data_IF_244881843903
#
_entry.id   IF_244881843903
#
_cell.length_a   1.000
_cell.length_b   1.000
_cell.length_c   1.000
_cell.angle_alpha   90.00
_cell.angle_beta   90.00
_cell.angle_gamma   90.00
#
_symmetry.space_group_name_H-M   'P 1'
#
loop_
_entity.id
_entity.type
_entity.pdbx_description
1 polymer ?
#
# COMPACT_ATOMS: atom_id res chain seq x y z
N UNK A 1 63.55 -23.34 -75.96
CA UNK A 1 64.76 -23.09 -74.82
C UNK A 1 63.41 -23.37 -73.38
N UNK A 2 63.58 -24.78 -73.25
CA UNK A 2 64.62 -24.88 -71.54
C UNK A 2 64.08 -23.85 -70.58
N UNK A 3 63.61 -24.32 -69.50
CA UNK A 3 64.02 -25.34 -68.57
C UNK A 3 62.62 -25.86 -67.70
N UNK A 4 62.59 -27.23 -67.29
CA UNK A 4 61.88 -27.60 -65.99
C UNK A 4 62.32 -27.15 -64.57
N UNK A 5 61.49 -27.03 -64.02
CA UNK A 5 61.77 -27.50 -62.59
C UNK A 5 60.26 -28.48 -61.90
N UNK A 6 60.72 -29.83 -61.55
CA UNK A 6 59.72 -30.41 -60.69
C UNK A 6 59.27 -29.82 -59.33
N UNK A 7 57.87 -30.60 -58.83
CA UNK A 7 57.89 -30.88 -57.88
C UNK A 7 56.46 -31.22 -56.78
N UNK A 8 56.33 -32.39 -56.70
CA UNK A 8 55.52 -33.41 -55.97
C UNK A 8 54.04 -33.34 -55.66
N UNK A 9 53.00 -34.35 -56.13
CA UNK A 9 51.73 -34.00 -55.39
C UNK A 9 51.75 -34.20 -54.07
N UNK A 10 50.74 -33.60 -53.09
CA UNK A 10 50.00 -33.77 -52.22
C UNK A 10 48.77 -33.57 -52.06
N UNK A 11 47.87 -34.77 -52.21
CA UNK A 11 46.46 -34.48 -51.77
C UNK A 11 46.16 -34.86 -50.27
N UNK A 12 45.28 -33.67 -49.69
CA UNK A 12 45.29 -33.63 -48.34
C UNK A 12 43.62 -33.90 -48.62
N UNK A 13 43.16 -34.89 -47.73
CA UNK A 13 41.80 -35.41 -47.41
C UNK A 13 41.23 -34.70 -46.50
N UNK A 14 40.33 -34.03 -46.58
CA UNK A 14 39.82 -33.12 -45.44
C UNK A 14 38.15 -34.09 -44.97
N UNK A 15 38.54 -34.74 -43.70
CA UNK A 15 37.46 -35.56 -43.16
C UNK A 15 36.89 -34.83 -42.37
N UNK A 16 36.13 -34.53 -42.65
CA UNK A 16 34.61 -33.53 -41.52
C UNK A 16 34.17 -34.20 -40.78
N UNK A 17 34.97 -33.72 -39.54
CA UNK A 17 33.68 -34.07 -38.25
C UNK A 17 32.78 -33.04 -38.30
N UNK A 18 31.36 -33.59 -38.40
CA UNK A 18 30.58 -32.85 -37.63
C UNK A 18 30.22 -33.05 -36.13
N UNK A 19 30.65 -32.28 -35.56
CA UNK A 19 29.65 -32.28 -33.79
C UNK A 19 28.79 -31.60 -33.55
N UNK A 20 28.01 -32.43 -33.03
CA UNK A 20 26.88 -32.20 -32.68
C UNK A 20 26.65 -31.32 -31.40
N UNK A 21 26.62 -30.25 -31.52
CA UNK A 21 26.74 -29.46 -30.25
C UNK A 21 24.91 -29.37 -29.70
N UNK A 22 24.83 -30.34 -28.51
CA UNK A 22 23.74 -30.82 -27.60
C UNK A 22 23.98 -29.37 -26.80
N UNK A 23 23.05 -28.07 -27.74
CA UNK A 23 22.48 -27.05 -26.68
C UNK A 23 21.88 -27.23 -25.38
N UNK A 24 22.15 -27.85 -24.23
CA UNK A 24 21.86 -27.34 -22.82
C UNK A 24 21.33 -26.34 -22.53
N UNK A 25 20.11 -26.01 -22.78
CA UNK A 25 19.19 -24.71 -22.33
C UNK A 25 19.52 -24.90 -21.20
N UNK A 26 20.63 -24.22 -20.27
CA UNK A 26 20.52 -23.91 -18.94
C UNK A 26 18.89 -23.14 -18.15
N UNK A 27 17.66 -23.81 -18.49
CA UNK A 27 16.85 -23.22 -17.39
C UNK A 27 17.85 -22.57 -15.99
N UNK A 28 17.52 -21.24 -16.60
CA UNK A 28 17.54 -20.01 -15.27
C UNK A 28 16.78 -20.24 -14.07
N UNK A 29 17.06 -21.12 -13.51
CA UNK A 29 16.06 -21.29 -11.92
C UNK A 29 16.84 -19.85 -11.21
N UNK A 30 15.43 -18.70 -11.78
CA UNK A 30 15.32 -17.64 -10.88
C UNK A 30 15.18 -18.35 -9.51
N UNK A 31 16.05 -17.90 -8.22
CA UNK A 31 16.37 -18.11 -7.14
C UNK A 31 15.22 -17.36 -6.88
N UNK A 32 13.78 -17.78 -6.16
CA UNK A 32 12.55 -17.42 -5.98
C UNK A 32 13.02 -16.28 -4.84
N UNK A 33 13.40 -14.85 -5.29
CA UNK A 33 13.44 -13.97 -4.50
C UNK A 33 12.29 -14.04 -3.69
N UNK A 34 13.07 -13.66 -2.52
CA UNK A 34 11.88 -13.90 -1.01
C UNK A 34 10.74 -13.15 -0.77
N UNK A 35 9.10 -13.69 -1.52
CA UNK A 35 8.20 -12.97 -1.86
C UNK A 35 7.53 -12.28 -0.11
N UNK A 36 7.55 -11.17 -0.02
CA UNK A 36 6.52 -10.79 0.69
C UNK A 36 8.08 -9.79 1.87
N UNK A 37 9.02 -10.46 2.05
CA UNK A 37 10.33 -9.73 2.72
C UNK A 37 10.72 -8.60 2.46
N UNK A 38 11.39 -7.69 2.91
CA UNK A 38 12.21 -6.45 2.45
C UNK A 38 12.29 -6.90 1.19
N UNK A 39 11.63 -5.71 0.03
CA UNK A 39 11.97 -5.28 -1.20
C UNK A 39 11.13 -4.57 -1.90
N UNK A 40 11.11 -4.44 -2.99
CA UNK A 40 10.32 -4.09 -3.88
C UNK A 40 10.05 -4.80 -5.26
N UNK A 41 9.12 -5.16 -5.59
CA UNK A 41 8.33 -6.33 -6.78
C UNK A 41 7.52 -5.87 -7.73
N UNK A 42 7.90 -5.70 -8.80
CA UNK A 42 6.91 -5.07 -9.56
C UNK A 42 6.73 -6.27 -11.16
N UNK A 43 5.27 -6.08 -11.73
CA UNK A 43 4.49 -6.96 -12.34
C UNK A 43 3.12 -6.20 -13.19
N UNK A 44 3.55 -5.80 -14.51
CA UNK A 44 2.31 -5.49 -15.23
C UNK A 44 1.60 -4.30 -14.73
N UNK A 45 3.14 -3.47 -14.78
CA UNK A 45 2.34 -1.83 -14.37
C UNK A 45 2.29 -2.04 -12.64
N UNK A 46 1.80 -2.90 -11.74
CA UNK A 46 2.18 -2.55 -9.85
C UNK A 46 3.05 -2.91 -9.74
N UNK A 47 3.43 -2.55 -8.91
CA UNK A 47 4.57 -2.23 -8.20
C UNK A 47 4.33 -2.46 -6.25
N UNK A 48 5.09 -3.53 -5.60
CA UNK A 48 4.51 -3.31 -4.00
C UNK A 48 5.70 -3.20 -3.25
N UNK A 49 6.14 -2.53 -2.27
CA UNK A 49 7.23 -2.73 -1.51
C UNK A 49 6.81 -3.13 0.31
N UNK A 50 7.78 -4.13 0.65
CA UNK A 50 7.37 -4.21 2.11
C UNK A 50 8.78 -4.02 2.61
N UNK A 51 8.40 -3.61 4.31
CA UNK A 51 9.49 -3.86 5.10
C UNK A 51 9.32 -4.93 5.71
N UNK A 52 10.20 -5.32 6.24
CA UNK A 52 10.50 -6.97 7.52
C UNK A 52 11.39 -6.23 8.14
N UNK A 53 11.18 -5.61 9.35
CA UNK A 53 12.08 -5.74 10.30
C UNK A 53 12.71 -6.96 10.75
N UNK A 54 12.12 -7.85 10.91
CA UNK A 54 13.05 -9.13 11.27
C UNK A 54 13.85 -9.51 10.40
N UNK A 55 13.90 -9.18 8.86
CA UNK A 55 14.81 -9.34 8.10
C UNK A 55 16.14 -8.27 7.80
N UNK A 56 15.30 -7.17 7.89
CA UNK A 56 16.59 -6.14 8.04
C UNK A 56 16.24 -4.89 8.79
N UNK A 57 16.75 -4.77 9.64
CA UNK A 57 16.68 -4.35 11.20
C UNK A 57 16.85 -2.43 10.57
N UNK A 58 16.03 -2.09 11.04
CA UNK A 58 15.60 -0.52 10.60
C UNK A 58 15.77 -0.58 8.56
N UNK A 59 14.81 -1.15 8.52
CA UNK A 59 14.48 -1.67 7.02
C UNK A 59 14.15 0.21 6.27
N UNK A 60 14.82 0.23 5.49
CA UNK A 60 14.33 1.79 4.92
C UNK A 60 13.81 1.61 3.22
N UNK A 61 13.05 -0.20 3.10
CA UNK A 61 12.66 -0.44 1.90
C UNK A 61 11.17 0.99 1.31
N UNK A 62 10.38 0.47 2.16
CA UNK A 62 9.20 1.36 2.20
C UNK A 62 9.42 2.72 1.47
N UNK A 63 10.01 3.31 2.78
CA UNK A 63 10.47 4.95 3.33
C UNK A 63 11.50 5.50 2.14
N UNK A 64 12.35 4.34 2.03
CA UNK A 64 13.55 4.80 0.73
C UNK A 64 12.53 4.80 -0.63
N UNK A 65 11.45 4.15 -0.52
CA UNK A 65 11.13 3.96 -2.24
C UNK A 65 10.66 5.35 -2.59
N UNK A 66 9.92 6.44 -1.47
CA UNK A 66 9.52 7.64 -1.49
C UNK A 66 10.58 7.79 -2.18
N UNK A 67 11.84 7.88 -1.91
CA UNK A 67 13.22 9.31 -2.44
C UNK A 67 13.46 8.82 -3.64
N UNK A 68 13.60 7.68 -4.15
CA UNK A 68 13.99 6.67 -5.52
C UNK A 68 13.03 7.57 -6.39
N UNK A 69 11.22 7.42 -5.65
CA UNK A 69 10.44 7.35 -6.91
C UNK A 69 10.49 9.40 -7.32
N UNK A 70 10.90 10.25 -6.38
CA UNK A 70 11.17 11.43 -6.43
C UNK A 70 12.12 11.36 -7.28
N UNK A 71 13.30 11.22 -6.57
CA UNK A 71 14.78 11.17 -7.61
C UNK A 71 14.62 10.74 -9.24
N UNK A 72 13.39 9.88 -9.42
CA UNK A 72 13.15 9.68 -10.60
C UNK A 72 12.51 11.11 -11.61
N UNK A 73 12.06 12.33 -11.11
CA UNK A 73 11.47 13.41 -11.75
C UNK A 73 12.05 14.09 -12.18
N UNK A 74 11.69 15.00 -13.53
CA UNK A 74 12.71 15.57 -13.99
C UNK A 74 11.60 16.76 -14.80
N UNK A 75 12.28 17.67 -15.57
CA UNK A 75 11.40 18.88 -15.79
C UNK A 75 10.07 18.75 -16.70
N UNK A 76 8.98 18.88 -16.14
CA UNK A 76 7.50 18.30 -16.72
C UNK A 76 6.98 17.18 -15.99
N UNK A 77 7.69 16.64 -15.29
CA UNK A 77 7.43 15.44 -14.26
C UNK A 77 6.13 16.28 -13.53
N UNK A 78 5.12 15.86 -12.75
CA UNK A 78 4.15 16.19 -11.51
C UNK A 78 4.28 15.27 -10.77
N UNK A 79 4.78 15.02 -9.66
CA UNK A 79 4.88 14.54 -8.22
C UNK A 79 3.59 15.51 -6.75
N UNK A 80 2.59 14.91 -6.97
CA UNK A 80 1.55 15.41 -5.90
C UNK A 80 1.51 14.22 -4.52
N UNK A 81 1.92 14.47 -3.34
CA UNK A 81 2.12 14.19 -1.97
C UNK A 81 0.77 14.63 -0.87
N UNK A 82 0.57 13.72 -0.74
CA UNK A 82 -0.62 13.86 0.57
C UNK A 82 -0.25 13.20 1.74
N UNK A 83 0.28 13.46 3.19
CA UNK A 83 1.00 12.79 3.85
C UNK A 83 0.72 13.58 5.20
N UNK A 84 0.30 12.64 6.14
CA UNK A 84 0.01 12.67 7.49
C UNK A 84 1.55 13.32 8.05
N UNK A 85 2.54 12.47 8.34
CA UNK A 85 3.56 12.68 9.41
C UNK A 85 5.09 12.66 8.43
N UNK A 86 6.10 13.92 8.51
CA UNK A 86 7.36 13.76 7.85
C UNK A 86 8.06 14.49 8.85
N UNK A 87 9.02 13.63 9.30
CA UNK A 87 10.46 13.71 9.43
C UNK A 87 11.41 12.95 9.43
N UNK A 88 11.59 12.72 8.22
CA UNK A 88 13.13 11.92 7.46
C UNK A 88 13.59 13.07 6.40
N UNK A 89 14.95 12.96 6.61
CA UNK A 89 15.41 13.70 5.73
C UNK A 89 15.18 13.10 4.20
N UNK A 90 15.90 12.07 3.96
CA UNK A 90 15.83 11.77 2.55
C UNK A 90 15.11 11.64 1.81
N UNK A 91 13.59 11.49 1.83
CA UNK A 91 12.47 11.76 1.10
C UNK A 91 12.28 13.47 0.71
N UNK A 92 12.84 14.20 1.94
CA UNK A 92 12.44 15.95 1.94
C UNK A 92 13.40 16.16 1.00
N UNK A 93 14.51 15.56 0.86
CA UNK A 93 15.88 16.31 -0.17
C UNK A 93 15.50 15.60 -1.36
N UNK A 94 15.07 14.43 -1.38
CA UNK A 94 14.54 14.30 -2.80
C UNK A 94 13.03 14.81 -3.71
N UNK A 95 12.49 15.28 -2.46
CA UNK A 95 11.35 16.24 -3.35
C UNK A 95 11.77 17.45 -4.05
N UNK A 96 12.45 17.99 -2.52
CA UNK A 96 13.12 19.11 -3.06
C UNK A 96 14.09 19.69 -4.50
N UNK A 97 14.88 18.46 -4.52
CA UNK A 97 15.74 18.28 -5.78
C UNK A 97 15.05 17.92 -6.78
N UNK A 98 13.81 17.49 -6.50
CA UNK A 98 12.82 17.10 -8.01
C UNK A 98 12.48 18.26 -8.08
N UNK A 99 11.96 19.55 -7.45
CA UNK A 99 10.97 20.72 -7.79
C UNK A 99 12.35 21.65 -8.46
N UNK A 100 13.56 21.43 -7.82
CA UNK A 100 15.39 22.22 -8.59
C UNK A 100 15.20 22.00 -9.51
N UNK A 101 14.88 19.91 -10.19
CA UNK A 101 15.37 19.66 -11.38
C UNK A 101 13.95 20.23 -12.25
N UNK A 102 13.22 20.73 -12.09
CA UNK A 102 11.70 21.61 -13.30
C UNK A 102 10.46 20.69 -13.16
N UNK A 103 10.74 19.53 -11.98
CA UNK A 103 9.24 18.97 -12.01
C UNK A 103 8.51 19.58 -10.81
N UNK A 104 7.51 19.86 -11.13
CA UNK A 104 5.94 20.50 -10.71
C UNK A 104 5.38 19.38 -9.19
N UNK A 105 5.83 20.02 -8.33
CA UNK A 105 5.17 19.37 -6.96
C UNK A 105 4.82 20.06 -6.11
N UNK A 106 3.14 19.43 -5.60
CA UNK A 106 1.72 19.43 -4.78
C UNK A 106 2.51 18.89 -3.29
N UNK A 107 1.91 19.53 -2.47
CA UNK A 107 1.99 18.80 -1.01
C UNK A 107 0.73 18.98 -0.35
N UNK A 108 0.02 18.35 0.06
CA UNK A 108 -1.41 18.34 1.18
C UNK A 108 -0.18 17.42 1.98
N UNK A 109 -0.56 18.24 3.65
CA UNK A 109 0.01 17.93 4.75
C UNK A 109 -1.04 18.11 6.40
N UNK A 110 -0.86 17.50 6.80
CA UNK A 110 -1.36 17.17 7.94
C UNK A 110 -0.95 18.86 9.18
N UNK A 111 -1.54 18.99 10.16
CA UNK A 111 -0.75 20.06 10.66
C UNK A 111 0.33 19.29 11.37
N UNK A 112 0.38 17.80 11.67
CA UNK A 112 1.38 17.69 12.37
C UNK A 112 2.95 17.45 11.47
N UNK A 113 2.90 17.91 10.13
CA UNK A 113 3.88 18.30 9.53
C UNK A 113 4.70 19.47 10.11
N UNK A 114 4.22 20.26 10.31
CA UNK A 114 4.60 21.60 11.23
C UNK A 114 5.51 21.38 12.16
N UNK A 115 5.13 20.29 12.78
CA UNK A 115 5.71 19.82 14.28
C UNK A 115 7.28 19.37 14.10
N UNK A 116 7.44 18.74 13.00
CA UNK A 116 9.05 18.47 12.74
C UNK A 116 9.96 19.11 11.77
N UNK A 117 11.18 19.20 12.05
CA UNK A 117 11.89 19.97 11.19
C UNK A 117 12.20 19.90 10.24
N UNK A 118 12.11 18.06 9.59
CA UNK A 118 11.53 17.97 8.09
C UNK A 118 10.83 18.79 7.51
N UNK A 119 9.12 18.55 7.88
CA UNK A 119 8.13 18.94 7.34
C UNK A 119 8.00 20.35 7.16
N UNK A 120 8.78 21.32 8.49
CA UNK A 120 8.53 22.41 8.22
C UNK A 120 9.28 23.23 7.24
N UNK A 121 11.11 22.69 7.35
CA UNK A 121 11.95 22.66 5.98
C UNK A 121 10.86 22.55 4.26
N UNK A 122 10.34 21.44 4.53
CA UNK A 122 9.59 21.13 3.17
C UNK A 122 8.69 22.15 2.53
N UNK A 123 7.49 22.54 3.50
CA UNK A 123 6.82 23.35 3.39
C UNK A 123 7.63 24.52 2.92
N UNK A 124 8.75 25.55 3.74
CA UNK A 124 8.89 25.97 3.50
C UNK A 124 10.03 26.58 2.41
N UNK A 125 10.43 25.16 1.87
CA UNK A 125 11.35 24.70 0.56
C UNK A 125 10.41 25.53 -0.93
N UNK A 126 9.22 24.64 -0.17
CA UNK A 126 7.86 24.28 -1.89
C UNK A 126 7.45 25.70 -1.94
N UNK A 127 6.85 26.60 -1.18
CA UNK A 127 6.05 27.97 -0.77
C UNK A 127 7.39 29.21 -1.63
N UNK A 128 8.49 28.82 -0.98
CA UNK A 128 9.40 29.85 -1.62
C UNK A 128 9.86 29.87 -3.02
N UNK A 129 9.27 28.77 -3.46
CA UNK A 129 9.53 28.22 -5.06
C UNK A 129 8.05 28.29 -6.15
N UNK A 130 6.93 28.51 -5.63
CA UNK A 130 5.95 28.81 -5.76
C UNK A 130 5.58 30.17 -5.30
N UNK A 131 5.38 31.58 -5.89
CA UNK A 131 5.28 32.87 -5.36
C UNK A 131 3.68 33.16 -5.35
N UNK A 132 2.69 32.57 -6.14
CA UNK A 132 1.72 31.98 -5.55
C UNK A 132 1.40 31.32 -4.21
N UNK A 133 1.73 30.61 -3.82
CA UNK A 133 1.39 29.87 -2.50
C UNK A 133 0.42 28.72 -2.66
N UNK A 134 0.44 28.53 -3.88
CA UNK A 134 -0.35 27.52 -4.90
C UNK A 134 -0.26 25.73 -4.61
N UNK A 135 1.30 25.70 -4.59
CA UNK A 135 1.61 24.28 -4.65
C UNK A 135 1.13 23.47 -2.88
N UNK A 136 0.94 24.02 -1.91
CA UNK A 136 1.38 23.73 -0.77
C UNK A 136 -0.38 24.24 0.14
N UNK A 137 -0.80 23.10 0.48
CA UNK A 137 -2.17 23.00 1.60
C UNK A 137 -1.83 22.50 2.77
N UNK A 138 -2.18 22.82 4.16
CA UNK A 138 -1.47 22.44 5.28
C UNK A 138 -3.07 22.15 5.85
N UNK A 139 -3.76 21.22 6.40
CA UNK A 139 -4.75 20.57 6.96
C UNK A 139 -4.82 21.21 8.52
N UNK A 140 -5.79 21.56 9.17
CA UNK A 140 -6.58 21.89 10.27
C UNK A 140 -7.05 20.63 10.65
N UNK A 141 -7.00 19.59 10.95
CA UNK A 141 -7.80 18.24 10.63
C UNK A 141 -8.01 17.35 9.35
N UNK A 142 -8.50 16.53 9.60
CA UNK A 142 -8.95 16.43 7.73
C UNK A 142 -9.31 17.49 7.07
N UNK A 143 -8.65 17.40 5.65
CA UNK A 143 -8.86 18.80 4.98
C UNK A 143 -10.64 18.26 4.34
N UNK A 144 -11.01 17.33 4.21
CA UNK A 144 -12.34 17.30 4.11
C UNK A 144 -13.41 17.34 5.00
N UNK A 145 -14.83 17.68 4.63
CA UNK A 145 -15.79 17.48 5.80
C UNK A 145 -16.02 16.17 6.19
N UNK A 146 -16.00 15.47 7.36
CA UNK A 146 -16.69 14.53 7.84
C UNK A 146 -17.77 13.78 7.63
N UNK A 147 -18.23 12.73 8.09
CA UNK A 147 -19.76 12.10 8.03
C UNK A 147 -20.63 11.54 8.59
N UNK A 148 -19.89 11.43 9.78
CA UNK A 148 -20.65 11.16 10.85
C UNK A 148 -20.79 12.05 11.49
N UNK A 149 -22.22 12.10 12.56
CA UNK A 149 -23.21 12.43 12.84
C UNK A 149 -22.53 13.19 14.68
N UNK A 150 -22.67 14.58 14.60
CA UNK A 150 -22.06 14.96 16.31
C UNK A 150 -20.46 15.33 15.76
N UNK A 151 -19.70 15.42 17.01
CA UNK A 151 -18.23 16.25 16.81
C UNK A 151 -18.07 14.88 16.84
N UNK A 152 -16.24 14.96 15.98
CA UNK A 152 -15.41 13.77 16.02
C UNK A 152 -14.75 13.40 17.40
N UNK A 153 -14.53 12.08 17.50
CA UNK A 153 -13.60 11.61 18.68
C UNK A 153 -12.41 12.29 18.48
N UNK A 154 -11.68 12.63 19.80
CA UNK A 154 -10.55 13.33 19.88
C UNK A 154 -9.42 12.51 19.50
N UNK A 155 -8.54 12.96 18.35
CA UNK A 155 -7.33 12.86 17.53
C UNK A 155 -8.25 11.88 16.41
N UNK A 156 -9.62 12.08 15.85
CA UNK A 156 -10.09 11.11 14.83
C UNK A 156 -10.46 12.07 14.06
N UNK A 157 -9.95 13.35 13.59
CA UNK A 157 -10.76 14.24 12.54
C UNK A 157 -8.88 14.70 12.20
N UNK A 158 -8.23 13.99 10.82
CA UNK A 158 -6.84 14.26 10.39
C UNK A 158 -6.54 14.08 9.15
N UNK A 159 -6.11 14.38 8.42
CA UNK A 159 -5.36 14.23 7.33
C UNK A 159 -4.84 13.11 7.56
N UNK A 160 -4.92 11.85 7.65
CA UNK A 160 -4.24 10.21 7.87
C UNK A 160 -4.07 10.16 6.44
N UNK A 161 -3.73 10.56 5.06
CA UNK A 161 -2.97 9.94 3.69
C UNK A 161 -1.64 9.82 4.02
N UNK A 162 -0.98 8.70 3.07
CA UNK A 162 0.20 8.38 2.63
C UNK A 162 -0.24 8.17 0.81
N UNK A 163 -0.33 9.47 0.45
CA UNK A 163 -0.42 9.01 -0.77
C UNK A 163 -0.10 9.94 -1.38
N UNK A 164 0.13 9.28 -2.84
CA UNK A 164 0.53 9.85 -3.63
C UNK A 164 0.17 9.96 -5.41
N UNK A 165 -0.05 10.65 -5.73
CA UNK A 165 0.02 11.02 -7.57
C UNK A 165 0.67 11.18 -8.19
N UNK A 166 1.31 10.58 -9.48
CA UNK A 166 2.75 10.85 -9.85
C UNK A 166 2.39 10.69 -11.46
N UNK A 167 3.04 11.92 -12.02
CA UNK A 167 3.27 11.64 -13.90
C UNK A 167 4.77 12.15 -13.96
N UNK A 168 5.24 10.90 -13.89
CA UNK A 168 6.79 10.81 -14.42
C UNK A 168 7.13 10.12 -15.22
N UNK A 169 8.05 10.66 -16.25
CA UNK A 169 8.29 9.83 -17.67
C UNK A 169 7.36 9.40 -18.63
N UNK A 170 6.25 10.11 -18.19
CA UNK A 170 4.80 9.81 -19.05
C UNK A 170 4.28 8.90 -18.35
N UNK A 171 4.75 8.25 -17.22
CA UNK A 171 4.02 7.27 -16.36
C UNK A 171 3.15 7.69 -15.44
N UNK A 172 1.55 7.52 -15.62
CA UNK A 172 0.60 7.94 -14.76
C UNK A 172 0.45 6.95 -13.61
N UNK A 173 0.65 7.46 -12.18
CA UNK A 173 0.60 6.30 -11.16
C UNK A 173 -0.43 7.00 -10.15
N UNK A 174 -0.95 5.77 -9.69
CA UNK A 174 -1.76 6.44 -8.42
C UNK A 174 -0.91 5.17 -6.88
N UNK A 175 -0.43 6.04 -5.86
CA UNK A 175 0.06 4.97 -4.99
C UNK A 175 -0.58 5.49 -3.64
N UNK A 176 -0.34 4.20 -2.59
CA UNK A 176 -0.76 4.42 -1.21
C UNK A 176 0.04 3.60 -0.87
N UNK A 177 0.50 3.76 0.94
CA UNK A 177 1.42 3.45 1.46
C UNK A 177 0.35 3.20 3.23
N UNK A 178 1.48 2.04 3.53
CA UNK A 178 0.45 1.97 5.41
C UNK A 178 1.46 2.99 6.19
N UNK A 179 2.68 3.31 5.34
CA UNK A 179 3.71 4.13 6.32
C UNK A 179 3.94 5.55 6.41
N UNK A 180 3.67 6.33 7.36
CA UNK A 180 4.18 7.77 7.55
C UNK A 180 5.67 7.90 7.14
N UNK A 181 6.20 8.76 6.79
CA UNK A 181 7.77 9.54 6.67
C UNK A 181 8.16 9.81 7.58
N UNK A 182 8.81 8.60 9.08
CA UNK A 182 8.92 8.89 10.04
C UNK A 182 9.83 7.73 10.69
N UNK A 183 10.57 7.94 11.37
CA UNK A 183 11.94 7.45 11.85
C UNK A 183 11.23 5.77 12.50
N UNK A 184 10.37 6.02 13.12
CA UNK A 184 9.49 4.71 13.99
C UNK A 184 9.38 3.74 12.60
N UNK A 185 8.73 4.20 11.61
CA UNK A 185 8.04 3.25 10.21
C UNK A 185 9.36 2.44 10.13
N UNK A 186 10.97 2.51 9.85
CA UNK A 186 11.84 1.61 9.58
C UNK A 186 11.65 0.06 10.99
N UNK A 187 11.03 0.25 11.74
CA UNK A 187 11.32 -0.91 12.84
C UNK A 187 9.36 -1.54 12.51
N UNK A 188 8.75 -0.90 11.34
CA UNK A 188 7.48 -2.16 11.45
C UNK A 188 7.27 -2.31 10.29
N UNK A 189 6.61 -3.10 10.40
CA UNK A 189 6.08 -4.09 8.74
C UNK A 189 4.68 -2.69 7.94
N UNK A 190 5.23 -2.51 7.06
CA UNK A 190 4.84 -1.65 6.34
C UNK A 190 4.49 -2.01 5.22
N UNK A 191 3.81 -1.37 4.20
CA UNK A 191 3.43 -1.87 2.64
C UNK A 191 3.12 -0.25 1.81
N UNK A 192 3.22 -0.72 0.63
CA UNK A 192 3.42 0.61 -0.39
C UNK A 192 3.06 -0.29 -1.51
N UNK A 193 1.81 -0.06 -2.28
CA UNK A 193 1.28 -1.07 -3.61
C UNK A 193 1.15 0.96 -4.06
N UNK A 194 1.63 0.76 -5.88
CA UNK A 194 1.97 1.63 -6.99
C UNK A 194 1.21 1.48 -8.28
N UNK A 195 0.48 1.71 -8.31
CA UNK A 195 -0.57 1.22 -9.91
C UNK A 195 -0.72 2.08 -10.93
N UNK A 196 0.30 1.49 -11.80
CA UNK A 196 -0.01 2.21 -13.00
C UNK A 196 -1.20 2.28 -14.06
N UNK A 197 -2.46 3.20 -13.48
CA UNK A 197 -3.40 3.18 -14.29
C UNK A 197 -4.48 4.46 -14.36
N UNK A 198 -4.31 4.79 -16.04
CA UNK A 198 -4.51 6.30 -16.32
C UNK A 198 -6.32 6.92 -15.56
N UNK A 199 -6.87 5.92 -15.68
CA UNK A 199 -8.23 5.97 -15.15
C UNK A 199 -8.08 5.86 -13.58
N UNK A 200 -7.29 5.24 -12.61
CA UNK A 200 -7.09 5.78 -10.93
C UNK A 200 -6.08 6.66 -10.71
N UNK A 201 -5.34 7.27 -11.98
CA UNK A 201 -4.36 8.51 -11.49
C UNK A 201 -5.33 9.66 -12.11
N UNK A 202 -6.83 9.44 -12.72
CA UNK A 202 -7.14 10.77 -12.85
C UNK A 202 -8.20 10.63 -11.62
N UNK A 203 -8.79 9.64 -10.92
CA UNK A 203 -9.48 9.38 -9.63
C UNK A 203 -8.66 10.33 -8.52
N UNK A 204 -7.45 10.22 -8.44
CA UNK A 204 -6.36 10.31 -7.71
C UNK A 204 -6.19 12.04 -7.62
N UNK A 205 -6.13 12.68 -9.18
CA UNK A 205 -6.02 13.98 -9.43
C UNK A 205 -7.46 14.50 -9.05
N UNK A 206 -8.17 13.75 -9.17
CA UNK A 206 -9.91 14.41 -8.78
C UNK A 206 -10.20 14.69 -7.14
N UNK A 207 -9.76 13.57 -6.82
CA UNK A 207 -9.42 13.59 -4.98
C UNK A 207 -8.45 14.56 -4.77
N UNK A 208 -7.49 14.39 -5.03
CA UNK A 208 -6.04 15.48 -4.33
C UNK A 208 -6.45 17.13 -4.36
N UNK A 209 -7.17 17.11 -5.73
CA UNK A 209 -7.39 18.94 -5.77
C UNK A 209 -8.41 19.33 -4.78
N UNK A 210 -9.53 17.88 -4.14
CA UNK A 210 -10.70 18.52 -3.22
C UNK A 210 -10.23 17.97 -2.02
N UNK A 211 -8.73 18.06 -1.80
CA UNK A 211 -8.00 18.15 -0.37
C UNK A 211 -7.37 19.08 -0.78
N UNK A 212 -6.44 19.79 -2.02
CA UNK A 212 -6.49 21.42 -1.48
C UNK A 212 -6.93 22.72 -2.04
N UNK A 213 -8.15 22.22 -2.32
CA UNK A 213 -9.45 23.02 -1.88
C UNK A 213 -10.18 22.98 -0.36
N UNK A 214 -9.74 21.62 0.05
CA UNK A 214 -10.24 21.52 1.48
C UNK A 214 -12.19 21.35 1.59
N UNK A 215 -12.16 20.93 0.88
CA UNK A 215 -13.26 20.96 0.40
C UNK A 215 -14.11 19.82 -1.10
N UNK A 216 -14.99 19.12 -0.66
CA UNK A 216 -15.88 18.49 -1.74
C UNK A 216 -16.36 18.48 -3.25
N UNK A 217 -16.38 20.22 -2.91
CA UNK A 217 -16.03 21.32 -4.64
C UNK A 217 -14.66 21.38 -4.45
N UNK A 218 -14.27 20.80 -6.29
CA UNK A 218 -13.70 21.73 -7.07
C UNK A 218 -13.22 21.67 -8.91
N UNK A 219 -13.00 22.19 -9.40
CA UNK A 219 -13.40 22.41 -10.71
C UNK A 219 -14.44 22.35 -11.12
N UNK A 220 -15.62 23.11 -10.18
CA UNK A 220 -16.78 23.34 -10.72
C UNK A 220 -17.80 21.77 -10.10
N UNK A 221 -17.32 21.13 -9.38
CA UNK A 221 -18.30 19.50 -9.64
C UNK A 221 -18.10 19.36 -8.11
N UNK A 222 -19.04 19.07 -6.80
CA UNK A 222 -19.03 18.40 -6.07
C UNK A 222 -19.34 17.07 -5.82
N UNK A 223 -18.71 16.70 -5.21
CA UNK A 223 -18.70 15.22 -5.00
C UNK A 223 -19.50 14.73 -3.53
N UNK A 224 -20.18 13.73 -3.96
CA UNK A 224 -20.75 13.02 -3.12
C UNK A 224 -20.30 11.28 -2.29
N UNK A 225 -20.53 10.77 -1.86
CA UNK A 225 -20.43 9.36 -1.35
C UNK A 225 -20.16 8.49 -2.62
N UNK A 226 -20.59 8.46 -3.93
CA UNK A 226 -20.30 7.40 -4.90
C UNK A 226 -19.51 8.11 -5.55
N UNK A 227 -19.32 9.42 -5.77
CA UNK A 227 -18.44 10.08 -6.37
C UNK A 227 -16.56 9.77 -6.10
N UNK A 228 -16.68 9.74 -4.15
CA UNK A 228 -15.85 8.81 -3.93
C UNK A 228 -15.56 7.18 -3.99
N UNK A 229 -15.59 6.76 -4.87
CA UNK A 229 -15.72 5.80 -4.97
C UNK A 229 -15.37 5.40 -6.99
N UNK A 230 -14.03 4.72 -7.13
CA UNK A 230 -13.77 4.51 -8.47
C UNK A 230 -13.82 2.47 -8.81
N UNK A 231 -14.09 2.18 -9.89
CA UNK A 231 -13.66 1.09 -10.20
C UNK A 231 -13.71 0.70 -11.83
N UNK A 232 -12.24 0.11 -12.15
CA UNK A 232 -12.43 -0.45 -13.25
C UNK A 232 -11.69 -1.98 -13.47
N UNK A 233 -12.72 -2.62 -14.13
CA UNK A 233 -12.36 -3.98 -13.63
C UNK A 233 -11.66 -4.86 -12.78
N UNK A 234 -10.73 -5.40 -12.25
CA UNK A 234 -10.24 -5.50 -10.88
C UNK A 234 -10.26 -4.69 -10.08
N UNK A 235 -9.96 -3.69 -9.99
CA UNK A 235 -9.77 -2.68 -9.15
C UNK A 235 -10.76 -1.97 -8.34
N UNK A 236 -10.91 -1.29 -7.48
CA UNK A 236 -11.76 -0.70 -6.80
C UNK A 236 -11.09 0.10 -5.78
N UNK A 237 -11.20 1.82 -6.01
CA UNK A 237 -10.58 2.73 -4.71
C UNK A 237 -11.70 2.99 -4.24
N UNK A 238 -11.36 3.61 -3.08
CA UNK A 238 -12.36 4.27 -2.08
C UNK A 238 -11.72 4.94 -1.46
N UNK A 239 -11.98 6.61 -1.28
CA UNK A 239 -11.44 7.19 -0.24
C UNK A 239 -12.86 8.08 0.54
N UNK A 240 -11.68 8.41 1.78
CA UNK A 240 -12.72 8.91 2.82
C UNK A 240 -12.47 10.18 3.45
N UNK A 241 -13.13 10.87 4.21
CA UNK A 241 -14.38 10.22 4.76
C UNK A 241 -15.57 9.75 4.61
N UNK A 242 -16.27 8.48 4.38
CA UNK A 242 -17.71 7.93 3.05
C UNK A 242 -18.24 7.25 3.82
N UNK A 243 -19.62 7.03 3.99
CA UNK A 243 -20.39 6.19 4.44
C UNK A 243 -20.59 4.87 4.39
N UNK A 244 -20.21 4.54 2.75
CA UNK A 244 -19.81 3.09 2.12
C UNK A 244 -18.36 2.82 2.99
N UNK A 245 -18.41 1.93 2.92
CA UNK A 245 -16.91 0.92 3.43
C UNK A 245 -16.19 -0.21 2.60
N UNK A 246 -15.24 -0.18 1.82
CA UNK A 246 -14.69 -0.90 1.18
C UNK A 246 -14.22 -2.15 2.06
N UNK A 247 -13.98 -1.96 2.95
CA UNK A 247 -13.28 -3.08 3.10
C UNK A 247 -14.31 -4.27 4.08
N UNK A 248 -15.64 -3.31 4.85
CA UNK A 248 -16.66 -3.96 5.53
C UNK A 248 -17.64 -4.88 4.74
N UNK A 249 -17.77 -3.88 3.25
CA UNK A 249 -18.17 -4.63 2.43
C UNK A 249 -17.90 -5.81 1.51
N UNK A 250 -16.23 -5.50 1.50
CA UNK A 250 -15.80 -7.01 1.53
C UNK A 250 -15.91 -8.09 1.81
N UNK A 251 -15.82 -7.50 3.44
CA UNK A 251 -15.83 -8.64 4.33
C UNK A 251 -17.46 -9.68 4.17
N UNK A 252 -17.98 -8.48 3.83
CA UNK A 252 -19.46 -8.81 3.88
C UNK A 252 -19.59 -10.61 2.40
N UNK A 253 -19.61 -9.61 1.37
CA UNK A 253 -19.14 -10.21 0.09
C UNK A 253 -18.32 -11.72 -0.09
N UNK A 254 -17.58 -11.87 1.04
CA UNK A 254 -17.12 -13.19 1.15
C UNK A 254 -17.59 -14.21 1.61
N UNK A 255 -17.14 -15.49 1.42
CA UNK A 255 -17.78 -16.76 1.87
C UNK A 255 -16.46 -17.92 1.05
N UNK A 256 -16.65 -18.72 2.41
CA UNK A 256 -15.95 -20.11 2.85
C UNK A 256 -15.88 -21.03 1.96
N UNK A 257 -16.17 -21.70 0.90
CA UNK A 257 -15.65 -23.22 -0.05
C UNK A 257 -14.55 -23.82 0.82
N UNK A 258 -14.49 -25.05 1.03
CA UNK A 258 -13.63 -25.95 1.74
C UNK A 258 -12.15 -25.16 1.25
N UNK A 259 -11.08 -24.73 1.69
CA UNK A 259 -9.99 -24.36 1.61
C UNK A 259 -9.63 -23.02 1.49
N UNK A 260 -10.70 -22.13 1.91
CA UNK A 260 -10.56 -21.15 1.93
C UNK A 260 -9.56 -19.87 3.32
N UNK A 261 -8.93 -19.27 2.86
CA UNK A 261 -7.96 -18.61 3.56
C UNK A 261 -8.58 -16.97 3.75
N UNK A 262 -8.48 -16.67 4.73
CA UNK A 262 -8.39 -15.00 5.01
C UNK A 262 -7.51 -14.71 5.95
N UNK A 263 -6.34 -13.48 5.79
CA UNK A 263 -5.33 -13.06 6.71
C UNK A 263 -5.64 -11.50 6.72
N UNK A 264 -5.48 -10.82 7.79
CA UNK A 264 -5.68 -9.81 7.81
C UNK A 264 -4.71 -9.11 8.83
N UNK A 265 -4.15 -7.80 8.46
CA UNK A 265 -3.09 -7.33 9.13
C UNK A 265 -3.43 -5.84 9.51
N UNK A 266 -3.43 -5.28 10.28
CA UNK A 266 -4.13 -3.77 10.69
C UNK A 266 -3.15 -3.48 12.31
N UNK A 267 -2.46 -2.28 12.19
CA UNK A 267 -1.81 -1.63 13.02
C UNK A 267 -3.20 -1.17 14.37
N UNK A 268 -3.58 -0.90 13.91
CA UNK A 268 -5.39 -0.61 15.02
C UNK A 268 -6.41 -1.11 14.40
N UNK A 269 -7.12 -1.98 14.93
CA UNK A 269 -8.09 -2.99 14.97
C UNK A 269 -9.12 -2.02 16.15
N UNK A 270 -10.27 -1.25 15.63
CA UNK A 270 -11.66 -0.96 16.86
C UNK A 270 -12.81 -0.98 16.28
N UNK A 271 -12.93 -1.42 15.19
CA UNK A 271 -14.42 -1.47 14.57
C UNK A 271 -15.15 -3.03 15.15
N UNK A 272 -15.73 -3.31 15.61
CA UNK A 272 -17.33 -4.00 15.92
C UNK A 272 -17.54 -4.61 14.81
N UNK A 273 -18.29 -3.99 13.95
CA UNK A 273 -18.81 -4.74 12.35
C UNK A 273 -17.56 -5.47 11.55
N UNK A 274 -16.13 -4.87 11.93
CA UNK A 274 -14.84 -6.24 10.86
C UNK A 274 -14.59 -6.71 11.88
N UNK A 275 -14.70 -6.73 13.75
CA UNK A 275 -14.81 -7.99 14.30
C UNK A 275 -15.69 -8.76 13.58
N UNK A 276 -17.00 -8.94 14.04
CA UNK A 276 -18.16 -9.57 13.69
C UNK A 276 -18.33 -10.45 11.90
N UNK A 277 -17.10 -9.69 11.17
CA UNK A 277 -17.51 -10.15 9.91
C UNK A 277 -15.97 -11.15 9.95
N UNK A 278 -15.09 -11.19 10.56
CA UNK A 278 -13.91 -11.90 10.88
C UNK A 278 -14.39 -12.92 11.29
N UNK A 279 -15.16 -12.84 12.37
CA UNK A 279 -15.86 -13.89 13.27
C UNK A 279 -16.78 -14.78 12.49
N UNK A 280 -17.84 -14.25 11.89
CA UNK A 280 -18.53 -15.03 10.74
C UNK A 280 -17.88 -15.72 9.91
N UNK A 281 -16.71 -15.43 9.42
CA UNK A 281 -15.91 -15.94 8.12
C UNK A 281 -15.19 -17.41 9.01
N UNK A 282 -14.57 -17.28 9.99
CA UNK A 282 -14.09 -18.29 11.20
C UNK A 282 -15.01 -19.25 11.57
N UNK A 283 -16.39 -19.10 11.62
CA UNK A 283 -17.33 -19.87 12.08
C UNK A 283 -18.07 -20.46 10.80
N UNK A 284 -17.83 -19.89 9.41
CA UNK A 284 -17.60 -20.08 8.11
C UNK A 284 -17.56 -21.34 7.26
N UNK A 285 -16.39 -21.61 8.10
CA UNK A 285 -14.88 -22.74 7.91
C UNK A 285 -13.82 -21.77 7.26
N UNK A 286 -13.99 -20.65 6.88
CA UNK A 286 -12.36 -20.11 6.63
C UNK A 286 -11.16 -20.17 7.07
N UNK A 287 -10.13 -20.33 7.09
CA UNK A 287 -8.70 -20.69 7.90
C UNK A 287 -8.48 -18.46 8.12
N UNK A 288 -9.15 -18.30 9.30
CA UNK A 288 -9.18 -17.03 9.37
C UNK A 288 -7.47 -16.64 10.50
N UNK A 289 -6.74 -15.70 9.67
CA UNK A 289 -5.63 -14.92 10.50
C UNK A 289 -5.76 -13.65 10.90
N UNK A 290 -4.79 -13.18 12.05
CA UNK A 290 -5.02 -11.95 12.28
C UNK A 290 -3.53 -11.90 12.93
N UNK A 291 -2.86 -10.37 12.20
CA UNK A 291 -1.94 -9.43 13.40
C UNK A 291 -2.46 -7.98 13.29
N UNK A 292 -2.00 -7.57 14.92
CA UNK A 292 -2.27 -6.62 15.03
C UNK A 292 -1.39 -6.24 15.76
N UNK A 293 -1.09 -4.90 16.43
CA UNK A 293 0.21 -4.15 17.01
C UNK A 293 0.25 -3.95 18.27
N UNK A 294 -1.32 -4.49 19.08
CA UNK A 294 -1.60 -4.42 20.37
C UNK A 294 -1.87 -5.59 20.97
N UNK A 295 -1.52 -5.49 22.03
CA UNK A 295 -2.28 -7.13 22.81
C UNK A 295 -3.85 -7.17 23.36
N UNK A 296 -4.00 -5.29 23.46
CA UNK A 296 -5.44 -5.63 24.18
C UNK A 296 -6.22 -5.68 22.89
N UNK A 297 -6.03 -5.01 21.65
CA UNK A 297 -6.83 -5.36 20.82
C UNK A 297 -6.81 -6.88 20.16
N UNK A 298 -5.66 -7.48 20.39
CA UNK A 298 -5.89 -9.03 20.20
C UNK A 298 -6.55 -10.11 21.42
N UNK A 299 -6.65 -9.76 22.58
CA UNK A 299 -7.64 -10.30 23.62
C UNK A 299 -9.06 -9.85 23.19
N UNK A 300 -9.16 -8.41 22.69
CA UNK A 300 -10.89 -8.01 22.30
C UNK A 300 -11.05 -8.98 21.01
N UNK A 301 -9.86 -9.21 20.18
CA UNK A 301 -10.41 -9.77 18.99
C UNK A 301 -10.91 -11.73 19.35
N UNK A 302 -10.34 -12.26 20.26
CA UNK A 302 -10.53 -13.45 20.50
C UNK A 302 -11.80 -13.61 21.78
N UNK A 303 -12.15 -12.40 22.17
CA UNK A 303 -13.33 -12.68 23.23
C UNK A 303 -14.60 -13.45 22.35
N UNK A 304 -15.15 -14.04 22.84
CA UNK A 304 -16.37 -14.97 22.26
C UNK A 304 -17.28 -13.59 21.60
N UNK A 305 -18.03 -14.17 20.54
CA UNK A 305 -19.14 -12.98 19.84
C UNK A 305 -19.93 -13.65 19.51
N UNK A 306 -21.41 -12.91 19.55
CA UNK A 306 -22.55 -13.96 19.15
C UNK A 306 -22.27 -14.46 17.63
N UNK A 307 -21.22 -13.97 16.80
CA UNK A 307 -21.41 -14.29 15.07
C UNK A 307 -20.35 -15.64 14.91
N UNK A 308 -20.11 -15.72 16.31
CA UNK A 308 -18.52 -17.36 16.44
C UNK A 308 -17.26 -16.53 16.90
N UNK A 309 -16.49 -17.35 17.59
CA UNK A 309 -15.18 -17.03 17.73
C UNK A 309 -14.46 -17.18 16.73
N UNK A 310 -13.38 -16.40 17.23
CA UNK A 310 -11.91 -16.24 16.24
C UNK A 310 -10.94 -17.44 17.37
N UNK A 311 -10.09 -18.11 16.83
CA UNK A 311 -9.52 -19.32 17.65
C UNK A 311 -8.24 -18.26 18.24
N UNK A 312 -8.17 -18.16 19.44
CA UNK A 312 -6.96 -17.79 20.07
C UNK A 312 -5.51 -17.73 19.48
N UNK A 313 -5.14 -18.84 18.70
CA UNK A 313 -3.87 -19.12 17.62
C UNK A 313 -4.18 -18.50 16.91
N UNK A 314 -5.18 -18.13 16.13
CA UNK A 314 -5.42 -16.85 15.00
C UNK A 314 -5.49 -15.88 15.01
N UNK A 315 -5.06 -15.02 16.13
CA UNK A 315 -4.15 -13.63 16.63
C UNK A 315 -3.35 -13.32 16.84
N UNK A 316 -2.84 -12.99 16.33
CA UNK A 316 -1.07 -12.60 16.94
C UNK A 316 -0.87 -10.93 16.39
N UNK A 317 0.51 -10.75 17.66
CA UNK A 317 1.19 -9.14 17.99
C UNK A 317 2.29 -9.08 17.68
N UNK A 318 2.63 -8.10 16.72
CA UNK A 318 3.66 -7.93 16.15
C UNK A 318 3.70 -6.16 15.69
N UNK A 319 4.75 -5.42 15.45
CA UNK A 319 4.81 -4.27 15.73
C UNK A 319 4.87 -3.67 13.83
N UNK A 320 3.36 -3.95 13.60
CA UNK A 320 3.31 -3.44 12.35
C UNK A 320 2.67 -2.35 12.56
N UNK A 321 2.89 -1.12 11.20
CA UNK A 321 1.70 -0.28 10.70
C UNK A 321 1.15 -0.61 9.52
N UNK A 322 1.14 -1.88 9.03
CA UNK A 322 0.17 -2.16 7.70
C UNK A 322 -0.98 -1.95 7.87
N UNK A 323 -2.03 -1.79 6.87
CA UNK A 323 -3.39 -2.54 6.69
C UNK A 323 -3.87 -2.43 5.49
N UNK A 324 -3.89 -4.12 6.14
CA UNK A 324 -4.06 -4.97 4.33
C UNK A 324 -5.11 -6.55 4.93
N UNK A 325 -5.78 -6.82 4.22
CA UNK A 325 -6.48 -8.06 4.33
C UNK A 325 -6.21 -8.59 2.43
N UNK A 326 -5.72 -10.00 2.60
CA UNK A 326 -5.29 -10.99 1.87
C UNK A 326 -6.37 -12.14 1.82
N UNK A 327 -7.14 -12.39 0.61
CA UNK A 327 -8.05 -13.89 0.80
C UNK A 327 -7.32 -14.40 -0.52
N UNK A 328 -7.76 -15.95 0.01
CA UNK A 328 -8.21 -17.15 -1.08
C UNK A 328 -9.53 -17.40 -0.57
N UNK A 329 -10.56 -16.72 -1.32
CA UNK A 329 -12.03 -17.06 -0.81
C UNK A 329 -13.18 -17.00 -2.20
N UNK A 330 -14.38 -17.22 -1.87
CA UNK A 330 -15.51 -17.10 -2.78
C UNK A 330 -16.09 -15.35 -2.77
N UNK A 331 -16.05 -14.42 -3.53
CA UNK A 331 -16.04 -13.37 -3.26
C UNK A 331 -17.60 -13.34 -4.39
N UNK A 332 -18.48 -12.34 -4.19
CA UNK A 332 -19.79 -12.44 -4.95
C UNK A 332 -20.18 -13.70 -5.81
N UNK A 333 -20.10 -14.98 -5.76
CA UNK A 333 -20.28 -16.24 -6.29
C UNK A 333 -18.88 -16.93 -6.75
N UNK A 334 -17.61 -16.29 -6.51
CA UNK A 334 -16.45 -16.66 -7.48
C UNK A 334 -15.21 -16.61 -6.57
N UNK A 335 -14.69 -17.69 -6.64
CA UNK A 335 -13.32 -18.17 -5.83
C UNK A 335 -12.66 -17.00 -6.29
N UNK A 336 -11.95 -16.26 -6.04
CA UNK A 336 -10.69 -15.34 -6.04
C UNK A 336 -9.54 -14.92 -5.32
N UNK A 337 -8.45 -15.58 -6.00
CA UNK A 337 -7.57 -14.08 -5.10
C UNK A 337 -7.82 -12.57 -5.06
N UNK A 338 -7.45 -12.19 -3.56
CA UNK A 338 -7.87 -10.88 -3.40
C UNK A 338 -7.06 -10.03 -2.47
N UNK A 339 -6.73 -9.00 -2.61
CA UNK A 339 -5.96 -8.28 -1.37
C UNK A 339 -6.66 -6.61 -1.37
N UNK A 340 -6.45 -6.27 -0.32
CA UNK A 340 -7.45 -4.89 0.31
C UNK A 340 -6.20 -3.89 0.99
N UNK A 341 -6.01 -3.17 0.67
CA UNK A 341 -4.91 -2.58 1.30
C UNK A 341 -4.86 -0.74 1.45
N UNK A 342 -4.15 0.41 2.26
CA UNK A 342 -4.12 1.55 2.07
C UNK A 342 -3.87 2.36 2.87
N UNK A 343 -4.54 3.38 3.28
CA UNK A 343 -4.27 3.98 4.78
C UNK A 343 -4.41 4.04 6.10
N UNK A 344 -6.19 3.11 5.60
CA UNK A 344 -7.29 3.46 6.79
C UNK A 344 -6.63 2.11 8.12
N UNK A 345 -6.77 2.91 8.98
CA UNK A 345 -6.94 1.61 10.31
C UNK A 345 -8.28 1.43 10.15
N UNK A 346 -8.72 0.26 11.15
CA UNK A 346 -10.52 -0.43 11.16
C UNK A 346 -10.63 0.92 12.53
N UNK A 347 -11.09 1.90 12.10
CA UNK A 347 -11.46 2.96 13.68
C UNK A 347 -12.68 3.80 12.77
N UNK A 348 -13.34 4.35 13.59
CA UNK A 348 -14.32 4.82 12.91
C UNK A 348 -13.56 6.30 12.57
N UNK A 349 -12.62 6.84 13.14
CA UNK A 349 -12.29 7.63 12.53
C UNK A 349 -11.33 7.64 10.69
N UNK A 350 -10.89 6.40 10.97
CA UNK A 350 -10.37 5.95 9.29
C UNK A 350 -11.38 5.93 8.42
N UNK A 351 -12.78 5.09 8.77
CA UNK A 351 -13.95 5.33 7.64
C UNK A 351 -15.07 6.81 7.56
N UNK A 352 -15.12 7.48 9.18
CA UNK A 352 -16.12 8.96 9.19
C UNK A 352 -15.90 9.84 8.97
N UNK A 353 -14.34 10.09 9.11
CA UNK A 353 -13.93 11.71 9.63
C UNK A 353 -12.41 11.77 9.11
N UNK A 354 -11.38 10.99 8.84
CA UNK A 354 -9.96 10.94 8.48
C UNK A 354 -10.30 10.93 7.05
N UNK A 355 -8.93 12.10 6.23
CA UNK A 355 -8.83 11.57 5.09
C UNK A 355 -8.01 10.64 5.00
N UNK A 356 -8.53 9.53 3.98
CA UNK A 356 -7.74 7.92 4.33
C UNK A 356 -8.09 7.33 2.48
N UNK A 357 -7.37 6.74 1.99
CA UNK A 357 -7.76 5.88 0.53
C UNK A 357 -7.50 4.38 1.10
N UNK A 358 -8.07 3.52 0.66
CA UNK A 358 -8.70 1.86 0.34
C UNK A 358 -8.53 1.53 -1.08
N UNK A 359 -7.60 0.85 -1.18
CA UNK A 359 -7.76 0.15 -2.31
C UNK A 359 -8.55 -1.73 -2.37
N UNK A 360 -9.00 -1.95 -3.24
CA UNK A 360 -9.71 -3.91 -3.70
C UNK A 360 -8.83 -3.98 -4.40
N UNK A 361 -7.87 -4.97 -4.79
CA UNK A 361 -7.81 -5.69 -6.18
C UNK A 361 -8.22 -7.11 -5.99
N UNK A 362 -8.89 -7.87 -6.91
CA UNK A 362 -9.49 -8.81 -7.42
C UNK A 362 -8.67 -9.58 -8.66
N UNK A 363 -8.66 -11.28 -8.35
CA UNK A 363 -8.59 -11.83 -9.04
C UNK A 363 -6.65 -11.85 -10.02
N UNK A 364 -5.83 -11.03 -9.09
CA UNK A 364 -4.50 -11.03 -9.21
C UNK A 364 -3.22 -11.62 -8.74
N UNK A 365 -3.46 -12.64 -8.94
CA UNK A 365 -2.54 -13.87 -8.04
C UNK A 365 -1.14 -13.73 -7.87
N UNK A 366 -0.67 -13.07 -8.31
CA UNK A 366 1.06 -12.16 -8.63
C UNK A 366 0.91 -11.37 -6.89
N UNK A 367 0.08 -10.43 -7.23
CA UNK A 367 -0.12 -9.25 -6.13
C UNK A 367 -0.40 -10.17 -4.96
N UNK A 368 -2.01 -10.94 -4.85
CA UNK A 368 -2.18 -12.12 -3.62
C UNK A 368 -0.59 -12.32 -2.97
N UNK A 369 -0.26 -13.06 -3.57
CA UNK A 369 0.91 -14.34 -3.31
C UNK A 369 2.47 -13.14 -2.72
N UNK A 370 2.33 -12.13 -2.96
CA UNK A 370 3.28 -10.70 -2.75
C UNK A 370 2.69 -10.28 -0.89
N UNK A 371 1.46 -10.21 -1.05
CA UNK A 371 0.42 -9.62 0.15
C UNK A 371 0.39 -10.77 1.33
N UNK A 372 0.07 -12.07 0.73
CA UNK A 372 0.07 -13.00 1.57
C UNK A 372 1.63 -13.36 2.06
N UNK A 373 2.64 -13.44 1.50
CA UNK A 373 3.76 -13.82 2.13
C UNK A 373 4.30 -12.99 3.12
N UNK A 374 3.96 -11.79 2.93
CA UNK A 374 4.20 -10.29 3.80
C UNK A 374 3.85 -10.57 5.08
N UNK A 375 2.14 -11.40 4.95
CA UNK A 375 1.49 -11.61 5.82
C UNK A 375 2.16 -12.44 6.60
N UNK A 376 2.25 -13.75 6.21
CA UNK A 376 3.16 -15.21 6.91
C UNK A 376 4.71 -14.12 7.41
N UNK A 377 5.27 -13.80 7.21
CA UNK A 377 6.64 -13.12 7.85
C UNK A 377 6.04 -12.86 8.68
N UNK A 378 5.06 -11.50 8.75
CA UNK A 378 4.75 -10.47 9.70
C UNK A 378 4.39 -11.93 10.91
N UNK A 379 3.67 -12.81 10.55
CA UNK A 379 2.67 -14.01 11.60
C UNK A 379 3.48 -15.06 12.28
N UNK A 380 4.43 -15.33 11.28
CA UNK A 380 5.39 -16.00 11.68
C UNK A 380 6.31 -15.56 12.84
N UNK A 381 6.25 -14.27 13.07
CA UNK A 381 7.53 -13.31 13.75
C UNK A 381 6.45 -13.05 15.16
N UNK A 382 5.38 -12.79 14.43
CA UNK A 382 4.24 -12.12 15.83
C UNK A 382 4.10 -13.68 17.09
N UNK A 383 3.75 -12.90 18.32
CA UNK A 383 3.95 -13.43 19.45
C UNK A 383 1.98 -13.50 20.06
N UNK A 384 1.85 -13.96 20.74
CA UNK A 384 0.89 -13.95 21.68
C UNK A 384 0.78 -12.90 22.40
N UNK A 385 -0.52 -12.52 23.09
CA UNK A 385 -0.28 -11.37 23.96
C UNK A 385 0.12 -11.86 25.08
N UNK A 386 0.25 -10.65 26.17
CA UNK A 386 0.64 -11.44 27.49
C UNK A 386 -0.06 -11.01 28.78
N UNK A 387 -1.25 -9.44 28.38
CA UNK A 387 -2.06 -9.23 28.87
C UNK A 387 -3.26 -9.63 28.90
N UNK A 388 -4.38 -9.57 29.82
CA UNK A 388 -5.39 -9.87 29.79
C UNK A 388 -6.21 -8.68 29.46
N UNK A 389 -6.22 -7.44 29.62
CA UNK A 389 -6.73 -6.06 29.45
C UNK A 389 -7.25 -6.21 28.08
N UNK A 390 -8.99 -5.78 28.27
CA UNK A 390 -9.64 -5.46 27.15
C UNK A 390 -9.76 -3.90 27.10
N UNK A 391 -9.59 -3.93 26.09
CA UNK A 391 -9.97 -2.08 25.51
C UNK A 391 -11.31 -1.74 25.44
N UNK A 392 -12.10 -0.64 25.74
CA UNK A 392 -13.36 -0.13 25.49
C UNK A 392 -13.20 -0.07 24.18
N UNK A 393 -14.18 -0.65 23.17
CA UNK A 393 -14.74 0.04 22.15
C UNK A 393 -15.72 0.19 22.19
N UNK A 394 -16.04 1.34 21.11
CA UNK A 394 -17.24 1.96 20.50
C UNK A 394 -17.65 1.76 19.26
N UNK A 395 -19.06 1.44 19.08
CA UNK A 395 -19.47 1.02 17.46
C UNK A 395 -19.84 2.73 16.86
N UNK A 396 -19.03 2.42 15.51
CA UNK A 396 -18.96 3.67 14.86
C UNK A 396 -20.93 4.80 14.93
N UNK A 397 -20.72 5.34 15.52
CA UNK A 397 -22.32 6.46 14.94
C UNK A 397 -22.33 6.81 13.88
N UNK A 398 -23.09 6.26 12.81
CA UNK A 398 -23.06 6.06 11.68
C UNK A 398 -24.51 7.26 11.20
#
# INVERSE_FOLDING_TARGET
>A
MRTRRWITLLAAGLLGLATLSTSTTAASGGTAAARGKSGCFTQSGIEVCFTSPPTVRADPTVLGRASTLFDAAGPGDTIRVAMFRWDIKPPTDALIAAQRRGAVVYLVGDDDLRLNRHGRRLIKVLEEQDPARTNVTICDGACLPWRAPGPYPDSQDVQHLKFYVTEIGGVQSFITSSANLEDRQYRQYNSMLKIDDPGLYAFGLDYFARLEAQSTKAGGKRWDDRDKVWSNGPITATVYPNRGDLLLSTLQDLSCPKGSRVSAMFAVIQRDDVRRQLARLSKAGCKVRIVTSRDTVENWMESPQPTGDIPDSAVKTVLTHDKMLVAHARFRGKVTDLVVTGTSNTTCGGLLYNDEVMLRVLGNRWLHDQYLAHFDDAYSHAVQGRTRVMPVMKPCRR
#
